data_IF_964859844952
#
_entry.id   IF_964859844952
#
_cell.length_a   1.000
_cell.length_b   1.000
_cell.length_c   1.000
_cell.angle_alpha   90.00
_cell.angle_beta   90.00
_cell.angle_gamma   90.00
#
_symmetry.space_group_name_H-M   'P 1'
#
loop_
_entity.id
_entity.type
_entity.pdbx_description
1 polymer ?
#
# COMPACT_ATOMS: atom_id res chain seq x y z
N UNK A 1 -14.03 -10.03 -1.96
CA UNK A 1 -12.63 -9.11 -1.62
C UNK A 1 -11.24 -9.62 -2.44
N UNK A 2 -10.74 -8.64 -3.21
CA UNK A 2 -9.88 -9.47 -4.22
C UNK A 2 -8.43 -8.44 -3.59
N UNK A 3 -7.66 -9.19 -3.35
CA UNK A 3 -5.98 -9.18 -2.57
C UNK A 3 -5.32 -9.55 -3.97
N UNK A 4 -3.72 -9.05 -3.73
CA UNK A 4 -2.50 -9.09 -4.62
C UNK A 4 -1.81 -8.76 -3.68
N UNK A 5 0.25 -9.32 -3.98
CA UNK A 5 0.57 -8.49 -3.41
C UNK A 5 1.03 -7.05 -4.00
N UNK A 6 0.73 -7.16 -5.21
CA UNK A 6 0.70 -5.96 -6.52
C UNK A 6 -0.46 -4.97 -6.94
N UNK A 7 -0.78 -4.14 -7.18
CA UNK A 7 -2.21 -3.69 -7.38
C UNK A 7 -1.78 -2.40 -8.30
N UNK A 8 -2.29 -2.51 -9.71
CA UNK A 8 -2.77 -1.58 -10.49
C UNK A 8 -3.57 -0.53 -10.17
N UNK A 9 -3.32 0.93 -10.11
CA UNK A 9 -4.11 1.95 -9.91
C UNK A 9 -4.91 2.67 -10.72
N UNK A 10 -5.63 2.85 -10.95
CA UNK A 10 -6.73 4.18 -11.79
C UNK A 10 -5.42 5.18 -11.73
N UNK A 11 -5.19 5.87 -12.75
CA UNK A 11 -4.52 6.95 -13.42
C UNK A 11 -2.60 6.68 -13.39
N UNK A 12 -2.45 5.08 -13.51
CA UNK A 12 -1.31 5.06 -14.01
C UNK A 12 0.08 5.07 -12.69
N UNK A 13 -0.75 4.47 -11.14
CA UNK A 13 0.10 3.97 -10.59
C UNK A 13 0.02 2.54 -9.90
N UNK A 14 1.32 2.28 -9.46
CA UNK A 14 1.10 0.82 -8.93
C UNK A 14 1.21 0.59 -7.63
N UNK A 15 0.75 0.16 -7.13
CA UNK A 15 0.64 0.13 -5.35
C UNK A 15 1.25 -1.46 -5.16
N UNK A 16 2.44 -1.98 -4.24
CA UNK A 16 2.82 -3.49 -3.70
C UNK A 16 3.19 -3.12 -2.03
N UNK A 17 2.83 -4.06 -1.43
CA UNK A 17 3.87 -4.41 -0.34
C UNK A 17 5.34 -5.04 -0.06
N UNK A 18 6.05 -4.35 0.21
CA UNK A 18 7.66 -5.19 -0.17
C UNK A 18 8.25 -5.16 1.54
N UNK A 19 8.95 -5.72 1.74
CA UNK A 19 9.84 -5.62 2.48
C UNK A 19 11.39 -4.99 2.36
N UNK A 20 11.55 -4.14 3.58
CA UNK A 20 12.52 -3.05 3.48
C UNK A 20 13.97 -3.65 3.31
N UNK A 21 15.05 -3.32 2.83
CA UNK A 21 16.17 -3.65 2.54
C UNK A 21 17.23 -2.87 3.32
N UNK A 22 16.76 -1.74 3.59
CA UNK A 22 17.59 -0.41 4.53
C UNK A 22 16.57 0.24 4.71
N UNK A 23 16.44 1.49 5.65
CA UNK A 23 15.38 2.59 6.17
C UNK A 23 15.10 3.15 4.97
N UNK A 24 13.90 3.27 4.60
CA UNK A 24 13.10 4.63 4.19
C UNK A 24 12.18 5.40 4.69
N UNK A 25 12.09 6.32 4.25
CA UNK A 25 11.38 7.39 4.84
C UNK A 25 9.93 7.35 4.69
N UNK A 26 9.05 6.79 5.48
CA UNK A 26 7.83 7.30 5.44
C UNK A 26 7.72 8.54 4.59
N UNK A 27 6.11 8.54 3.56
CA UNK A 27 5.94 9.65 3.05
C UNK A 27 5.27 10.39 3.72
N UNK A 28 4.12 9.89 4.98
CA UNK A 28 2.66 9.91 5.58
C UNK A 28 3.45 10.60 7.08
N UNK A 29 3.99 9.77 8.19
CA UNK A 29 4.58 10.17 9.12
C UNK A 29 5.92 10.39 9.28
N UNK A 30 6.41 10.68 7.92
CA UNK A 30 7.83 10.75 8.16
C UNK A 30 9.51 10.12 9.04
N UNK A 31 8.56 9.36 10.05
CA UNK A 31 9.02 8.06 10.31
C UNK A 31 9.75 7.33 9.19
N UNK A 32 10.89 6.76 10.33
CA UNK A 32 11.55 5.61 9.25
C UNK A 32 10.83 4.62 9.23
N UNK A 33 10.89 3.29 8.10
CA UNK A 33 10.45 2.62 8.28
C UNK A 33 11.99 1.69 8.16
N UNK A 34 12.08 0.24 9.34
CA UNK A 34 12.97 -0.11 9.24
C UNK A 34 13.68 -1.27 9.02
N UNK A 35 14.88 -1.79 8.25
CA UNK A 35 15.01 -2.69 7.73
C UNK A 35 14.22 -3.82 8.12
N UNK A 36 13.59 -4.71 7.43
CA UNK A 36 13.06 -6.37 7.42
C UNK A 36 11.32 -6.03 8.03
N UNK A 37 11.28 -4.59 8.22
CA UNK A 37 9.89 -4.04 8.25
C UNK A 37 9.00 -4.09 6.79
N UNK A 38 7.53 -4.64 6.83
CA UNK A 38 6.70 -4.78 5.59
C UNK A 38 6.25 -3.16 5.50
N UNK A 39 6.45 -2.57 4.00
CA UNK A 39 5.74 -1.45 3.79
C UNK A 39 5.19 -1.23 2.56
N UNK A 40 4.17 -0.33 2.07
CA UNK A 40 3.42 -0.20 1.29
C UNK A 40 4.43 0.48 0.49
N UNK A 41 4.23 0.60 -1.21
CA UNK A 41 5.16 1.50 -1.86
C UNK A 41 4.09 2.02 -2.92
N UNK A 42 3.81 2.88 -3.65
CA UNK A 42 2.77 3.62 -4.57
C UNK A 42 3.79 4.02 -5.15
N UNK A 43 4.48 3.26 -6.92
CA UNK A 43 5.10 4.15 -7.54
C UNK A 43 4.33 4.36 -8.63
N UNK A 44 4.59 5.25 -9.36
CA UNK A 44 4.22 6.04 -10.63
C UNK A 44 4.52 5.54 -12.18
N UNK A 45 3.94 4.89 -13.10
CA UNK A 45 4.89 4.24 -14.25
C UNK A 45 5.20 5.29 -15.01
N UNK A 46 4.12 6.48 -14.97
CA UNK A 46 4.93 7.36 -16.38
C UNK A 46 5.11 8.62 -15.40
N UNK A 47 5.55 8.56 -14.16
CA UNK A 47 6.02 9.14 -13.48
C UNK A 47 7.11 9.29 -12.10
N UNK A 48 8.53 9.64 -12.01
CA UNK A 48 9.46 9.10 -11.11
C UNK A 48 9.28 9.20 -9.99
N UNK A 49 7.73 9.24 -9.57
CA UNK A 49 7.10 9.42 -7.99
C UNK A 49 7.42 7.87 -7.29
N UNK A 50 7.50 7.82 -6.41
CA UNK A 50 7.69 6.67 -5.36
C UNK A 50 7.74 7.21 -4.08
N UNK A 51 6.55 6.73 -3.50
CA UNK A 51 5.96 7.11 -2.15
C UNK A 51 5.93 5.85 -1.06
N UNK A 52 6.54 5.81 0.18
CA UNK A 52 6.64 4.41 0.39
C UNK A 52 5.82 4.70 2.03
N UNK A 53 5.10 4.02 2.68
CA UNK A 53 3.95 4.15 3.22
C UNK A 53 4.38 2.79 4.90
N UNK A 54 4.34 3.01 5.90
CA UNK A 54 4.04 1.92 6.93
C UNK A 54 2.43 1.70 6.38
N UNK A 55 2.63 0.17 6.42
CA UNK A 55 1.33 0.02 6.31
C UNK A 55 -0.29 0.16 7.15
N UNK A 56 0.40 0.81 8.14
CA UNK A 56 -0.38 1.77 9.03
C UNK A 56 -0.90 3.05 8.36
N UNK A 57 0.05 3.32 8.18
CA UNK A 57 -0.34 4.92 7.65
C UNK A 57 -0.68 5.27 6.17
N UNK A 58 -0.70 3.51 5.42
CA UNK A 58 -1.26 3.96 4.10
C UNK A 58 -2.52 3.22 4.04
N UNK A 59 -3.26 2.32 5.38
CA UNK A 59 -4.57 2.11 5.46
C UNK A 59 -5.14 3.51 5.82
N UNK A 60 -4.51 4.60 6.54
CA UNK A 60 -5.06 5.62 6.77
C UNK A 60 -5.05 6.68 5.79
N UNK A 61 -4.19 6.56 4.34
CA UNK A 61 -4.17 7.36 3.20
C UNK A 61 -4.94 6.70 2.09
N UNK A 62 -5.21 5.67 1.63
CA UNK A 62 -6.01 5.16 0.97
C UNK A 62 -7.45 4.42 1.54
N UNK A 63 -7.88 4.17 2.66
CA UNK A 63 -8.61 3.33 3.43
C UNK A 63 -9.85 3.37 2.67
N UNK A 64 -10.70 3.89 1.33
CA UNK A 64 -11.57 4.06 0.85
C UNK A 64 -11.43 2.82 -0.60
N UNK A 65 -9.84 2.90 -1.02
CA UNK A 65 -9.53 2.34 -2.31
C UNK A 65 -8.72 0.47 -2.08
N UNK A 66 -7.77 0.63 -1.14
CA UNK A 66 -6.90 -0.77 -1.02
C UNK A 66 -6.57 -0.73 0.13
N UNK A 67 -6.94 -1.56 1.54
CA UNK A 67 -6.51 -2.01 2.73
C UNK A 67 -5.29 -2.83 2.46
N UNK A 68 -4.09 -2.99 3.73
CA UNK A 68 -3.82 -4.27 4.07
C UNK A 68 -3.92 -5.13 4.82
N UNK A 69 -4.32 -6.20 4.27
CA UNK A 69 -4.49 -7.23 4.62
C UNK A 69 -3.50 -7.75 5.36
N UNK A 70 -3.29 -8.35 7.02
CA UNK A 70 -2.04 -9.30 7.29
C UNK A 70 -2.81 -10.60 7.42
N UNK A 71 -1.72 -11.53 6.34
CA UNK A 71 -2.13 -12.89 6.51
C UNK A 71 -0.67 -14.04 7.38
N UNK A 72 -1.49 -15.10 7.59
CA UNK A 72 -0.43 -15.66 8.03
C UNK A 72 1.22 -15.52 7.30
N UNK A 73 0.80 -15.21 6.40
CA UNK A 73 2.44 -15.60 5.58
C UNK A 73 3.04 -14.02 5.42
N UNK A 74 1.98 -13.10 4.73
CA UNK A 74 2.92 -11.79 4.15
C UNK A 74 1.72 -10.98 3.99
N UNK A 75 2.04 -9.65 4.39
CA UNK A 75 1.07 -8.40 4.08
C UNK A 75 0.33 -8.42 2.19
N UNK A 76 -1.43 -8.59 2.36
CA UNK A 76 -1.47 -8.46 1.00
C UNK A 76 -2.04 -7.30 0.86
N UNK A 77 -2.35 -6.36 -0.57
CA UNK A 77 -3.24 -4.87 -0.52
C UNK A 77 -4.95 -5.87 -0.96
N UNK A 78 -5.49 -5.23 -0.22
CA UNK A 78 -6.84 -5.92 -0.73
C UNK A 78 -7.76 -4.89 -1.47
N UNK A 79 -8.79 -4.80 -2.06
CA UNK A 79 -9.54 -3.73 -2.60
C UNK A 79 -10.85 -3.76 -1.73
N UNK A 80 -10.71 -2.55 -1.13
CA UNK A 80 -12.26 -2.18 -0.44
C UNK A 80 -13.28 -2.28 -1.43
N UNK A 81 -14.08 -3.78 -1.32
CA UNK A 81 -15.69 -3.71 -2.00
C UNK A 81 -16.82 -2.74 -1.29
N UNK A 82 -16.26 -1.39 -1.96
CA UNK A 82 -18.20 -0.93 -1.48
C UNK A 82 -19.19 -2.01 -1.68
N UNK A 83 -19.86 -1.97 -0.91
CA UNK A 83 -21.27 -2.20 -0.56
C UNK A 83 -22.22 -1.45 -1.82
N UNK A 84 -22.19 -2.30 -2.86
CA UNK A 84 -23.27 -1.88 -3.74
C UNK A 84 -24.96 -1.85 -3.19
N UNK A 85 -25.35 -1.74 -1.79
CA UNK A 85 -26.62 -1.84 -1.52
C UNK A 85 -26.85 -0.34 -0.69
N UNK A 86 -27.05 0.61 -1.50
CA UNK A 86 -28.18 1.36 -1.36
C UNK A 86 -28.61 1.94 -2.96
N UNK A 87 -29.50 1.25 -3.83
CA UNK A 87 -30.37 2.13 -4.32
C UNK A 87 -31.68 0.75 -4.95
#
# INVERSE_FOLDING_TARGET
MRCAKSVRLRGGFTAEVRRARKPYTCFYCRKPISPGEHYAVVEGVKSSLVERYHLQCFNHVMPHRLIVARTSEDPLLCHVLEDESVL
#
